data_IF_279490881223
#
_entry.id   IF_279490881223
#
_cell.length_a   1.000
_cell.length_b   1.000
_cell.length_c   1.000
_cell.angle_alpha   90.00
_cell.angle_beta   90.00
_cell.angle_gamma   90.00
#
_symmetry.space_group_name_H-M   'P 1'
#
loop_
_entity.id
_entity.type
_entity.pdbx_description
1 polymer ?
#
# COMPACT_ATOMS: atom_id res chain seq x y z
N UNK A 1 -28.22 2.70 30.96
CA UNK A 1 -27.65 3.81 30.96
C UNK A 1 -27.22 4.06 29.30
N UNK A 2 -27.98 4.75 28.42
CA UNK A 2 -27.51 4.78 26.76
C UNK A 2 -26.35 5.60 26.13
N UNK A 3 -25.11 5.25 25.49
CA UNK A 3 -24.16 5.74 25.17
C UNK A 3 -24.19 5.92 23.45
N UNK A 4 -25.09 7.30 23.82
CA UNK A 4 -25.67 7.23 22.15
C UNK A 4 -24.18 7.96 21.60
N UNK A 5 -24.34 7.66 20.33
CA UNK A 5 -22.83 7.47 19.08
C UNK A 5 -22.48 9.01 18.85
N UNK A 6 -23.27 9.60 18.91
CA UNK A 6 -22.85 11.23 18.78
C UNK A 6 -21.93 11.49 20.04
N UNK A 7 -22.02 11.35 21.68
CA UNK A 7 -20.31 11.98 21.99
C UNK A 7 -19.84 11.13 22.11
N UNK A 8 -19.54 10.11 21.81
CA UNK A 8 -18.35 9.67 21.25
C UNK A 8 -17.74 9.94 19.96
N UNK A 9 -18.59 10.50 19.10
CA UNK A 9 -17.66 11.45 17.67
C UNK A 9 -17.64 12.59 18.17
N UNK A 10 -18.18 13.51 19.05
CA UNK A 10 -17.87 14.18 19.45
C UNK A 10 -16.63 15.03 20.18
N UNK A 11 -16.40 13.88 21.26
CA UNK A 11 -15.22 13.59 22.09
C UNK A 11 -13.98 13.30 21.08
N UNK A 12 -14.18 12.43 20.30
CA UNK A 12 -13.39 12.37 18.86
C UNK A 12 -12.95 13.35 18.30
N UNK A 13 -13.34 14.15 17.83
CA UNK A 13 -13.09 15.08 17.18
C UNK A 13 -12.54 16.09 17.70
N UNK A 14 -13.18 16.54 19.12
CA UNK A 14 -12.66 17.12 19.86
C UNK A 14 -11.39 16.89 20.23
N UNK A 15 -10.92 15.87 20.90
CA UNK A 15 -9.48 14.97 20.61
C UNK A 15 -8.57 15.33 19.56
N UNK A 16 -8.88 15.31 18.21
CA UNK A 16 -8.49 15.12 16.93
C UNK A 16 -8.01 16.59 16.49
N UNK A 17 -8.76 17.67 16.79
CA UNK A 17 -8.89 19.25 16.19
C UNK A 17 -7.48 19.46 16.88
N UNK A 18 -7.30 19.45 17.50
CA UNK A 18 -5.65 20.23 18.15
C UNK A 18 -4.47 19.23 17.55
N UNK A 19 -4.54 18.26 17.09
CA UNK A 19 -3.66 17.50 16.90
C UNK A 19 -3.16 17.54 15.54
N UNK A 20 -4.26 17.85 14.47
CA UNK A 20 -4.30 18.05 13.12
C UNK A 20 -3.56 18.78 12.68
N UNK A 21 -3.54 20.70 12.95
CA UNK A 21 -2.91 21.56 12.22
C UNK A 21 -1.59 21.15 11.84
N UNK A 22 -0.77 20.64 12.98
CA UNK A 22 0.68 20.14 13.24
C UNK A 22 1.09 19.48 12.33
N UNK A 23 -0.16 17.90 12.44
CA UNK A 23 0.19 16.95 11.59
C UNK A 23 0.06 17.14 10.06
N UNK A 24 -0.87 18.12 9.38
CA UNK A 24 -0.81 18.56 8.14
C UNK A 24 0.03 19.50 7.87
N UNK A 25 0.96 19.95 8.32
CA UNK A 25 2.13 20.80 8.43
C UNK A 25 3.69 20.02 8.07
N UNK A 26 3.49 19.07 9.37
CA UNK A 26 4.86 17.57 8.78
C UNK A 26 4.04 16.82 7.40
N UNK A 27 3.25 16.95 7.05
CA UNK A 27 3.03 15.97 5.86
C UNK A 27 3.44 16.78 4.93
N UNK A 28 2.94 18.03 4.92
CA UNK A 28 3.60 19.18 3.68
C UNK A 28 4.77 19.34 3.60
N UNK A 29 5.81 19.56 4.80
CA UNK A 29 7.12 19.89 4.81
C UNK A 29 7.81 18.57 4.37
N UNK A 30 7.07 17.17 4.42
CA UNK A 30 7.33 15.75 3.83
C UNK A 30 7.67 15.93 2.37
N UNK A 31 6.33 16.36 2.35
CA UNK A 31 5.91 16.09 0.54
C UNK A 31 7.30 16.96 -0.04
N UNK A 32 7.10 18.22 0.28
CA UNK A 32 8.15 19.26 -0.37
C UNK A 32 9.38 18.97 -0.57
N UNK A 33 10.04 18.16 0.71
CA UNK A 33 11.45 17.30 0.36
C UNK A 33 11.34 16.46 -0.89
N UNK A 34 10.50 15.58 -1.18
CA UNK A 34 10.10 14.52 -1.61
C UNK A 34 10.17 14.69 -2.98
N UNK A 35 9.07 15.62 -3.48
CA UNK A 35 8.73 15.57 -4.60
C UNK A 35 9.37 17.23 -5.07
N UNK A 36 9.25 17.39 -6.81
CA UNK A 36 9.59 18.84 -7.21
C UNK A 36 8.22 19.71 -6.86
N UNK A 37 8.78 20.84 -6.52
CA UNK A 37 7.85 22.02 -5.74
C UNK A 37 6.57 22.23 -6.78
N UNK A 38 6.31 21.31 -7.93
CA UNK A 38 5.25 21.80 -8.48
C UNK A 38 3.26 21.85 -8.30
N UNK A 39 3.67 20.88 -6.93
CA UNK A 39 2.11 21.04 -6.39
C UNK A 39 2.22 20.92 -4.69
N UNK A 40 2.17 22.18 -4.00
CA UNK A 40 2.47 22.50 -2.52
C UNK A 40 1.37 22.32 -1.78
N UNK A 41 -0.28 21.97 -2.56
CA UNK A 41 -1.15 21.71 -1.59
C UNK A 41 -1.35 19.75 -1.49
N UNK A 42 -1.36 19.99 -0.65
CA UNK A 42 -2.00 18.43 0.31
C UNK A 42 -3.35 17.86 -0.66
N UNK A 43 -3.30 17.11 -1.21
CA UNK A 43 -4.61 16.23 -1.90
C UNK A 43 -5.11 15.47 -1.16
N UNK A 44 -6.11 14.97 -1.15
CA UNK A 44 -7.04 13.84 0.13
C UNK A 44 -6.37 12.44 -0.07
N UNK A 45 -5.28 11.92 -0.94
CA UNK A 45 -4.53 10.40 -1.10
C UNK A 45 -3.50 11.12 -0.50
N UNK A 46 -2.78 12.39 0.02
CA UNK A 46 -1.87 12.82 0.20
C UNK A 46 -1.49 12.71 1.81
N UNK A 47 -2.41 12.55 2.77
CA UNK A 47 -2.30 12.15 4.09
C UNK A 47 -1.76 10.77 4.06
N UNK A 48 -2.70 9.81 3.45
CA UNK A 48 -2.32 8.49 4.04
C UNK A 48 -1.33 7.91 3.68
N UNK A 49 -0.70 8.41 2.09
CA UNK A 49 0.22 7.93 1.74
C UNK A 49 1.70 8.42 2.76
N UNK A 50 1.81 9.97 2.82
CA UNK A 50 2.67 10.65 3.23
C UNK A 50 3.17 10.02 4.86
N UNK A 51 2.01 10.21 5.48
CA UNK A 51 1.95 9.44 7.03
C UNK A 51 2.29 7.79 7.40
N UNK A 52 2.10 6.85 5.98
CA UNK A 52 2.62 5.87 5.84
C UNK A 52 4.16 5.90 5.97
N UNK A 53 4.52 6.78 4.76
CA UNK A 53 6.14 7.35 4.54
C UNK A 53 6.68 7.68 5.73
N UNK A 54 6.55 8.41 6.55
CA UNK A 54 6.74 9.12 7.42
C UNK A 54 6.78 8.00 8.54
N UNK A 55 6.28 7.19 9.38
CA UNK A 55 5.92 6.20 10.18
C UNK A 55 7.12 5.12 9.77
N UNK A 56 6.95 4.81 8.75
CA UNK A 56 7.76 3.46 7.93
C UNK A 56 9.01 4.08 8.01
N UNK A 57 9.90 5.67 7.68
CA UNK A 57 10.86 5.82 7.84
C UNK A 57 11.36 6.35 9.23
N UNK A 58 10.24 7.00 9.85
CA UNK A 58 10.37 7.00 11.52
C UNK A 58 11.19 5.79 12.32
N UNK A 59 9.88 4.05 12.07
CA UNK A 59 10.11 3.13 12.33
C UNK A 59 11.46 2.34 12.06
N UNK A 60 12.22 2.86 10.91
CA UNK A 60 12.44 1.84 9.80
C UNK A 60 12.11 0.60 9.49
N UNK A 61 10.40 0.30 9.37
CA UNK A 61 9.81 -0.09 8.87
C UNK A 61 9.87 -0.37 7.03
N UNK A 62 10.58 -1.32 6.65
CA UNK A 62 10.43 -1.98 5.47
C UNK A 62 9.77 -2.98 5.32
N UNK A 63 9.57 -3.53 3.90
CA UNK A 63 8.43 -5.04 3.27
C UNK A 63 9.28 -5.93 4.74
N UNK A 64 10.56 -6.40 4.42
CA UNK A 64 11.51 -7.26 5.81
C UNK A 64 11.08 -7.24 6.60
N UNK A 65 11.17 -6.27 7.18
CA UNK A 65 11.24 -6.37 9.00
C UNK A 65 9.70 -6.28 9.26
N UNK A 66 8.69 -5.85 8.44
CA UNK A 66 7.51 -5.82 8.38
C UNK A 66 6.90 -7.49 8.12
N UNK A 67 7.32 -8.09 7.21
CA UNK A 67 6.64 -8.94 6.48
C UNK A 67 7.64 -10.53 6.33
N UNK A 68 8.82 -10.30 6.63
CA UNK A 68 10.09 -11.21 6.56
C UNK A 68 10.20 -11.52 5.04
N UNK A 69 10.08 -10.68 4.14
CA UNK A 69 10.25 -10.94 2.56
C UNK A 69 10.24 -9.86 1.84
N UNK A 70 10.93 -10.01 0.95
CA UNK A 70 11.50 -9.09 0.15
C UNK A 70 10.54 -8.60 -1.40
N UNK A 71 10.35 -8.05 -2.00
CA UNK A 71 9.69 -7.53 -3.13
C UNK A 71 10.30 -7.40 -4.12
N UNK A 72 10.20 -8.30 -4.99
CA UNK A 72 11.41 -8.16 -6.53
C UNK A 72 10.78 -7.56 -8.32
N UNK A 73 10.89 -6.53 -8.18
CA UNK A 73 10.03 -6.49 -9.59
C UNK A 73 10.48 -7.02 -10.74
N UNK A 74 9.98 -7.95 -11.33
CA UNK A 74 10.19 -8.51 -12.51
C UNK A 74 9.23 -8.54 -14.14
N UNK A 75 10.41 -8.93 -15.19
CA UNK A 75 9.27 -8.96 -16.19
C UNK A 75 8.15 -9.90 -16.26
N UNK A 76 7.25 -9.33 -17.13
CA UNK A 76 6.19 -10.27 -17.38
C UNK A 76 6.75 -10.92 -18.77
N UNK A 77 6.32 -12.64 -18.80
CA UNK A 77 6.00 -13.06 -19.92
C UNK A 77 5.65 -12.74 -20.68
N UNK A 78 5.40 -13.54 -22.16
CA UNK A 78 4.60 -13.20 -22.78
C UNK A 78 3.38 -13.38 -23.07
N UNK A 79 2.74 -12.90 -23.07
CA UNK A 79 0.94 -13.13 -22.63
C UNK A 79 0.59 -13.43 -21.37
N UNK A 80 1.33 -12.81 -20.74
CA UNK A 80 0.55 -13.15 -18.80
C UNK A 80 0.29 -12.31 -18.49
N UNK A 81 0.18 -10.55 -19.14
CA UNK A 81 -0.55 -9.63 -18.75
C UNK A 81 -2.04 -9.58 -19.59
N UNK A 82 -2.74 -9.22 -18.75
CA UNK A 82 -3.94 -8.85 -19.25
C UNK A 82 -4.32 -6.98 -19.99
N UNK A 83 -3.03 -6.17 -19.57
CA UNK A 83 -2.96 -4.43 -20.08
C UNK A 83 -1.26 -4.31 -20.18
N UNK A 84 -0.87 -3.59 -21.20
CA UNK A 84 0.52 -3.06 -21.41
C UNK A 84 1.08 -2.91 -20.11
N UNK A 85 0.62 -2.20 -19.07
CA UNK A 85 1.13 -1.23 -17.73
C UNK A 85 0.69 -1.79 -16.69
N UNK A 86 0.78 -2.79 -16.36
CA UNK A 86 0.18 -4.54 -15.68
C UNK A 86 1.97 -4.22 -15.16
N UNK A 87 1.87 -4.54 -13.72
CA UNK A 87 3.41 -5.08 -13.31
C UNK A 87 3.22 -6.15 -12.61
N UNK A 88 4.75 -6.65 -12.89
CA UNK A 88 4.77 -7.99 -11.44
C UNK A 88 6.04 -7.96 -10.86
N UNK A 89 5.43 -8.30 -9.13
CA UNK A 89 6.28 -8.37 -8.38
C UNK A 89 6.63 -10.06 -7.95
N UNK A 90 7.56 -10.61 -8.06
CA UNK A 90 8.15 -11.43 -7.18
C UNK A 90 7.95 -11.30 -5.75
N UNK A 91 7.53 -12.09 -4.61
CA UNK A 91 7.89 -12.21 -3.12
C UNK A 91 8.46 -13.14 -2.84
N UNK A 92 9.59 -12.72 -2.42
CA UNK A 92 11.25 -13.93 -2.24
C UNK A 92 11.17 -13.84 -0.31
N UNK A 93 11.28 -14.95 0.17
CA UNK A 93 11.91 -15.26 1.59
C UNK A 93 13.32 -14.88 1.44
N UNK A 94 13.86 -14.14 2.50
CA UNK A 94 14.99 -14.23 3.00
C UNK A 94 16.10 -15.27 3.08
N UNK A 95 15.61 -16.10 3.40
CA UNK A 95 16.45 -17.39 3.40
C UNK A 95 16.52 -17.94 1.65
N UNK A 96 17.78 -18.02 1.08
CA UNK A 96 18.37 -18.90 -0.03
C UNK A 96 17.16 -20.31 -0.53
N UNK A 97 17.02 -21.11 0.18
CA UNK A 97 16.48 -22.30 0.43
C UNK A 97 14.49 -22.31 -0.02
N UNK A 98 14.23 -21.61 0.76
CA UNK A 98 12.90 -21.08 0.31
C UNK A 98 12.44 -20.67 -0.28
N UNK A 99 12.83 -19.66 -0.95
CA UNK A 99 12.92 -19.19 -2.65
C UNK A 99 11.50 -18.25 -2.44
N UNK A 100 10.74 -18.57 -3.83
CA UNK A 100 9.80 -17.37 -3.93
C UNK A 100 8.40 -17.65 -3.69
N UNK A 101 7.79 -16.75 -2.94
CA UNK A 101 6.32 -16.97 -1.89
C UNK A 101 5.06 -17.10 -2.70
N UNK A 102 5.26 -15.99 -4.12
CA UNK A 102 4.56 -15.84 -4.51
C UNK A 102 4.29 -15.04 -5.74
N UNK A 103 3.26 -14.34 -6.36
CA UNK A 103 3.57 -13.49 -7.09
C UNK A 103 2.31 -12.02 -7.11
N UNK A 104 2.91 -10.79 -7.17
CA UNK A 104 1.64 -9.94 -7.31
C UNK A 104 1.52 -9.17 -8.46
N UNK A 105 0.71 -8.64 -8.96
CA UNK A 105 0.15 -8.15 -10.30
C UNK A 105 -0.31 -7.21 -9.72
N UNK A 106 0.45 -5.28 -10.07
CA UNK A 106 0.03 -3.97 -9.62
C UNK A 106 -0.55 -3.81 -11.06
N UNK A 107 -1.99 -3.59 -11.02
CA UNK A 107 -2.79 -2.80 -12.47
C UNK A 107 -3.10 -1.02 -11.71
N UNK A 108 -2.35 -0.48 -11.38
CA UNK A 108 -1.91 0.61 -11.04
C UNK A 108 -2.76 2.02 -11.82
N UNK A 109 -3.08 2.14 -12.82
CA UNK A 109 -3.24 3.01 -13.65
C UNK A 109 -4.66 3.32 -14.03
N UNK A 110 -5.40 4.30 -13.92
CA UNK A 110 -6.98 4.24 -14.40
C UNK A 110 -6.89 4.43 -16.24
N UNK A 111 -7.87 3.51 -16.53
CA UNK A 111 -8.35 3.14 -17.80
C UNK A 111 -10.16 2.96 -17.71
N UNK A 112 -9.78 3.44 -19.50
CA UNK A 112 -11.89 3.53 -19.56
C UNK A 112 -12.18 1.81 -19.63
N UNK A 113 -13.15 1.50 -18.95
CA UNK A 113 -13.37 0.10 -18.73
C UNK A 113 -12.60 -0.85 -17.21
N UNK A 114 -12.09 -0.23 -16.95
CA UNK A 114 -11.56 -0.63 -16.08
C UNK A 114 -12.29 -0.44 -14.57
N UNK A 115 -12.16 -1.37 -13.46
CA UNK A 115 -12.95 -1.19 -12.18
C UNK A 115 -12.64 0.10 -12.02
N UNK A 116 -12.94 1.03 -10.81
CA UNK A 116 -12.84 2.57 -10.74
C UNK A 116 -12.35 2.22 -9.24
N UNK A 117 -12.61 1.67 -8.19
CA UNK A 117 -11.92 1.46 -7.08
C UNK A 117 -10.63 1.05 -6.84
N UNK A 118 -9.96 1.09 -5.57
CA UNK A 118 -9.27 0.17 -5.25
C UNK A 118 -9.31 -1.43 -5.07
N UNK A 119 -9.07 -2.43 -5.29
CA UNK A 119 -9.47 -3.76 -4.78
C UNK A 119 -8.69 -4.51 -4.75
N UNK A 120 -8.43 -5.89 -4.22
CA UNK A 120 -7.10 -7.18 -4.42
C UNK A 120 -8.29 -8.17 -4.37
N UNK A 121 -7.90 -8.77 -5.53
CA UNK A 121 -7.86 -10.09 -6.58
C UNK A 121 -6.73 -11.42 -6.17
N UNK A 122 -7.52 -12.32 -5.38
CA UNK A 122 -6.55 -13.10 -5.58
C UNK A 122 -7.10 -14.48 -6.90
N UNK A 123 -5.78 -14.58 -7.59
CA UNK A 123 -5.22 -15.19 -9.04
C UNK A 123 -5.51 -16.35 -8.85
N UNK A 124 -4.28 -16.91 -7.65
CA UNK A 124 -4.07 -18.07 -7.73
C UNK A 124 -3.94 -18.69 -6.19
N UNK A 125 -4.01 -19.07 -5.57
CA UNK A 125 -4.25 -19.44 -4.25
C UNK A 125 -3.37 -20.16 -3.95
N UNK A 126 -2.23 -20.15 -2.46
CA UNK A 126 -1.39 -21.04 -1.97
C UNK A 126 -2.38 -22.38 -1.19
N UNK A 127 -1.60 -23.33 -1.74
CA UNK A 127 -2.19 -24.62 -1.45
C UNK A 127 -0.59 -25.68 -1.88
N UNK A 128 -1.10 -26.83 -0.58
CA UNK A 128 -0.02 -27.90 -0.87
C UNK A 128 -0.31 -28.46 -1.91
N UNK A 129 0.27 -28.86 -3.21
CA UNK A 129 0.28 -29.44 -4.38
C UNK A 129 0.65 -31.20 -3.81
N UNK A 130 -0.63 -31.92 -4.24
CA UNK A 130 -0.30 -33.52 -4.10
C UNK A 130 0.06 -33.34 -5.07
N UNK A 131 1.35 -34.60 -5.15
CA UNK A 131 2.26 -35.42 -6.30
C UNK A 131 1.36 -35.94 -7.41
N UNK A 132 0.03 -36.29 -6.96
CA UNK A 132 -0.76 -37.02 -7.66
C UNK A 132 -1.78 -36.37 -8.54
N UNK A 133 -2.25 -34.79 -8.55
CA UNK A 133 -3.22 -34.48 -9.48
C UNK A 133 -2.56 -33.21 -9.70
N UNK A 134 -2.68 -33.12 -11.27
CA UNK A 134 -2.82 -31.61 -12.13
C UNK A 134 -4.26 -31.21 -12.27
#
# INVERSE_FOLDING_TARGET
MRYTSSRFFDNFKKLKKENTIEDFKKIRNFKSQRCDQRYEDLEPWDETYFTGMMKSFAYNLDSTSLFGATFHSIPLAPHESWYEDVLKMSLHHPDPEEGDLGYLYLDLNSRKGKYPGCANFAIKGGRRLSETKY
#
